data_IF_150971653416
#
_entry.id   IF_150971653416
#
_cell.length_a   1.000
_cell.length_b   1.000
_cell.length_c   1.000
_cell.angle_alpha   90.00
_cell.angle_beta   90.00
_cell.angle_gamma   90.00
#
_symmetry.space_group_name_H-M   'P 1'
#
loop_
_entity.id
_entity.type
_entity.pdbx_description
1 polymer ?
#
# COMPACT_ATOMS: atom_id res chain seq x y z
N UNK A 1 9.26 9.99 7.28
CA UNK A 1 7.81 9.93 7.64
C UNK A 1 7.96 8.57 7.46
N UNK A 2 6.39 8.05 8.24
CA UNK A 2 6.24 7.23 8.47
C UNK A 2 5.03 7.15 8.37
N UNK A 3 4.42 5.31 7.59
CA UNK A 3 3.32 5.19 7.76
C UNK A 3 3.00 3.84 8.42
N UNK A 4 1.77 4.11 9.53
CA UNK A 4 1.41 2.73 10.13
C UNK A 4 0.54 1.87 9.51
N UNK A 5 0.52 0.56 10.20
CA UNK A 5 -0.18 -0.26 9.72
C UNK A 5 -1.62 0.15 10.33
N UNK A 6 -2.63 0.02 9.24
CA UNK A 6 -3.92 0.51 9.31
C UNK A 6 -4.82 -0.24 10.29
N UNK A 7 -5.84 -0.20 11.51
CA UNK A 7 -6.29 -0.27 12.51
C UNK A 7 -7.65 0.02 12.74
N UNK A 8 -8.17 -1.10 12.55
CA UNK A 8 -10.48 -1.37 12.72
C UNK A 8 -10.69 -0.79 13.91
N UNK A 9 -10.89 0.47 14.51
CA UNK A 9 -11.61 0.46 15.61
C UNK A 9 -13.19 1.28 15.05
N UNK A 10 -13.90 0.90 16.34
CA UNK A 10 -15.43 2.18 15.81
C UNK A 10 -15.74 2.25 14.56
N UNK A 11 -15.66 1.01 13.41
CA UNK A 11 -16.43 1.66 12.56
C UNK A 11 -15.30 1.84 11.42
N UNK A 12 -14.45 2.13 11.96
CA UNK A 12 -13.17 3.38 11.05
C UNK A 12 -11.75 2.37 11.24
N UNK A 13 -11.36 2.34 9.56
CA UNK A 13 -10.28 1.62 9.19
C UNK A 13 -8.79 2.69 8.69
N UNK A 14 -8.34 2.99 9.66
CA UNK A 14 -7.51 3.97 9.73
C UNK A 14 -5.90 3.84 10.03
N UNK A 15 -5.01 4.83 9.02
CA UNK A 15 -3.40 4.45 8.62
C UNK A 15 -3.15 5.82 9.03
N UNK A 16 -2.66 5.65 10.29
CA UNK A 16 -1.75 7.13 11.08
C UNK A 16 -0.32 7.40 9.99
N UNK A 17 -0.11 8.82 10.00
CA UNK A 17 1.12 9.39 8.96
C UNK A 17 1.81 10.34 10.21
N UNK A 18 3.07 9.62 10.31
CA UNK A 18 4.06 10.47 11.25
C UNK A 18 5.28 11.04 10.17
N UNK A 19 5.40 11.90 11.41
CA UNK A 19 6.86 12.81 10.77
C UNK A 19 7.97 12.29 11.67
N UNK A 20 8.98 12.47 10.74
CA UNK A 20 10.27 12.06 11.90
C UNK A 20 10.80 12.08 12.75
N UNK A 21 9.39 13.32 14.09
CA UNK A 21 9.54 13.31 15.51
C UNK A 21 8.71 11.98 16.04
N UNK A 22 8.05 11.27 15.09
CA UNK A 22 7.03 10.72 16.17
C UNK A 22 5.43 10.98 16.04
N UNK A 23 4.95 12.26 15.47
CA UNK A 23 4.04 13.30 15.81
C UNK A 23 3.18 12.62 14.67
N UNK A 24 2.22 12.42 14.78
CA UNK A 24 0.50 12.19 13.52
C UNK A 24 0.40 13.55 13.25
N UNK A 25 0.69 13.64 12.18
CA UNK A 25 -0.17 14.62 11.04
C UNK A 25 -1.26 14.47 10.76
N UNK A 26 -1.50 13.13 9.99
CA UNK A 26 -3.11 12.90 9.49
C UNK A 26 -3.40 11.51 10.06
N UNK A 27 -4.20 11.15 9.76
CA UNK A 27 -5.27 9.86 9.49
C UNK A 27 -5.79 9.92 8.48
N UNK A 28 -5.58 8.82 7.70
CA UNK A 28 -6.42 7.87 6.13
C UNK A 28 -6.85 7.18 6.79
N UNK A 29 -8.56 7.58 6.27
CA UNK A 29 -9.53 6.46 6.40
C UNK A 29 -9.48 5.91 5.20
N UNK A 30 -9.62 4.47 5.35
CA UNK A 30 -10.06 3.13 4.43
C UNK A 30 -11.51 3.88 3.63
N UNK A 31 -11.46 3.90 2.36
CA UNK A 31 -13.02 4.37 1.84
C UNK A 31 -14.04 2.98 1.42
N UNK A 32 -13.04 2.43 0.66
CA UNK A 32 -13.77 0.75 0.39
C UNK A 32 -13.66 -0.62 1.46
N UNK A 33 -14.98 -0.46 1.96
CA UNK A 33 -14.82 -2.33 2.34
C UNK A 33 -14.56 -3.53 1.68
N UNK A 34 -13.97 -4.13 2.44
CA UNK A 34 -13.26 -5.64 1.41
C UNK A 34 -14.64 -6.24 1.78
N UNK A 35 -15.02 -7.47 0.51
CA UNK A 35 -15.45 -8.33 0.60
C UNK A 35 -14.84 -9.42 0.93
N UNK A 36 -15.16 -10.68 1.84
CA UNK A 36 -14.27 -11.65 2.30
C UNK A 36 -14.94 -12.95 2.75
N UNK A 37 -15.42 -13.92 2.05
CA UNK A 37 -16.28 -14.98 2.00
C UNK A 37 -17.33 -14.62 2.13
N UNK A 38 -18.00 -13.30 2.13
CA UNK A 38 -19.25 -13.25 1.77
C UNK A 38 -20.05 -12.30 2.86
N UNK A 39 -18.30 -12.14 3.88
CA UNK A 39 -18.76 -10.98 4.98
C UNK A 39 -18.14 -9.57 4.10
N UNK A 40 -18.90 -8.60 4.46
CA UNK A 40 -18.39 -6.97 4.18
C UNK A 40 -17.84 -6.23 5.67
N UNK A 41 -16.46 -6.02 5.04
CA UNK A 41 -15.62 -4.88 6.42
C UNK A 41 -16.81 -4.19 6.83
N UNK A 42 -16.93 -4.10 8.27
CA UNK A 42 -17.90 -2.80 8.90
C UNK A 42 -17.23 -1.75 8.78
N UNK A 43 -16.90 -0.75 7.87
CA UNK A 43 -16.19 0.07 7.78
C UNK A 43 -17.53 1.78 7.74
N UNK A 44 -17.30 2.68 7.98
CA UNK A 44 -17.76 3.62 7.21
C UNK A 44 -16.50 4.82 6.58
N UNK A 45 -16.93 4.85 5.18
CA UNK A 45 -15.63 5.86 5.04
C UNK A 45 -16.02 7.40 4.83
N UNK A 46 -15.18 8.10 5.36
CA UNK A 46 -14.89 9.88 5.68
C UNK A 46 -14.92 10.68 4.11
N UNK A 47 -14.56 9.69 3.15
CA UNK A 47 -14.41 10.33 1.72
C UNK A 47 -13.67 11.67 1.48
N UNK A 48 -12.65 11.67 2.81
CA UNK A 48 -11.71 12.04 1.93
C UNK A 48 -10.06 11.55 2.32
N UNK A 49 -9.86 12.22 0.83
CA UNK A 49 -8.14 11.32 0.40
C UNK A 49 -7.39 13.10 0.83
N UNK A 50 -6.36 12.10 1.83
CA UNK A 50 -5.77 13.07 2.15
C UNK A 50 -4.10 12.94 1.12
N UNK A 51 -3.84 14.73 1.08
CA UNK A 51 -2.43 14.46 -0.07
C UNK A 51 -1.30 14.93 0.85
N UNK A 52 -0.26 14.40 1.00
CA UNK A 52 0.77 14.70 1.39
C UNK A 52 2.06 14.96 0.17
N UNK A 53 2.49 16.76 0.35
CA UNK A 53 3.43 17.76 -0.89
C UNK A 53 4.63 17.21 -0.46
N UNK A 54 5.91 16.81 -1.19
CA UNK A 54 7.05 17.08 -0.93
C UNK A 54 7.51 17.67 -1.86
N UNK A 55 8.33 18.89 -1.92
CA UNK A 55 9.46 19.19 -3.17
C UNK A 55 10.66 18.09 -3.52
N UNK A 56 10.49 17.24 -2.95
CA UNK A 56 11.29 15.97 -3.45
C UNK A 56 10.61 14.93 -4.19
N UNK A 57 9.44 14.47 -3.59
CA UNK A 57 9.03 12.90 -3.75
C UNK A 57 7.71 13.42 -4.59
N UNK A 58 6.97 14.53 -4.76
CA UNK A 58 5.59 14.88 -5.61
C UNK A 58 4.71 14.95 -4.52
N UNK A 59 3.62 14.20 -4.95
CA UNK A 59 2.15 14.08 -4.38
C UNK A 59 2.30 12.68 -3.69
N UNK A 60 2.22 12.22 -2.37
CA UNK A 60 1.86 11.27 -1.80
C UNK A 60 0.95 11.12 -1.58
N UNK A 61 -0.23 9.46 -1.43
CA UNK A 61 -1.14 9.06 -1.46
C UNK A 61 -0.99 8.03 -0.80
N UNK A 62 -2.01 7.66 0.47
CA UNK A 62 -2.05 6.26 1.22
C UNK A 62 -3.39 5.76 0.92
N UNK A 63 -3.38 4.59 0.42
CA UNK A 63 -4.16 3.46 0.03
C UNK A 63 -4.22 2.59 0.77
N UNK A 64 -5.49 2.55 1.27
CA UNK A 64 -5.74 1.33 2.08
C UNK A 64 -6.22 -0.17 1.66
N UNK A 65 -4.94 -1.22 1.06
CA UNK A 65 -5.71 -2.09 0.83
C UNK A 65 -6.78 -2.52 -0.41
N UNK A 66 -7.75 -2.58 -0.16
CA UNK A 66 -8.62 -2.59 -1.12
C UNK A 66 -8.83 -1.35 -1.62
N UNK A 67 -8.67 0.35 -1.54
CA UNK A 67 -8.79 1.23 -1.87
C UNK A 67 -7.78 1.55 -3.16
N UNK A 68 -6.47 0.47 -2.96
CA UNK A 68 -5.95 0.71 -4.42
C UNK A 68 -6.36 -0.35 -5.60
N UNK A 69 -7.16 -1.36 -4.79
CA UNK A 69 -7.74 -2.20 -5.72
C UNK A 69 -8.78 -2.01 -6.11
N UNK A 70 -9.55 -0.83 -6.23
CA UNK A 70 -10.67 -0.02 -6.69
C UNK A 70 -10.57 0.66 -7.79
N UNK A 71 -10.89 0.52 -9.04
CA UNK A 71 -9.89 1.30 -10.42
C UNK A 71 -10.59 2.39 -10.74
N UNK A 72 -11.95 2.85 -10.01
CA UNK A 72 -12.43 4.06 -10.45
C UNK A 72 -11.68 5.02 -9.16
N UNK A 73 -11.31 4.84 -8.06
CA UNK A 73 -10.52 5.32 -6.85
C UNK A 73 -9.28 5.41 -6.83
N UNK A 74 -8.53 4.21 -7.66
CA UNK A 74 -7.31 4.70 -7.99
C UNK A 74 -6.92 5.65 -9.13
N UNK A 75 -7.88 5.51 -10.12
CA UNK A 75 -7.64 6.52 -11.19
C UNK A 75 -7.86 8.05 -10.76
N UNK A 76 -8.59 7.91 -10.04
CA UNK A 76 -8.75 9.39 -8.93
C UNK A 76 -7.25 9.66 -8.68
N UNK A 77 -6.71 9.07 -7.95
CA UNK A 77 -5.25 9.23 -7.26
C UNK A 77 -4.44 9.31 -8.70
N UNK A 78 -4.44 8.52 -9.54
CA UNK A 78 -3.75 8.94 -11.26
C UNK A 78 -3.84 9.69 -11.85
N UNK A 79 -4.94 9.98 -12.53
CA UNK A 79 -5.17 10.79 -13.34
C UNK A 79 -5.58 12.47 -12.70
N UNK A 80 -6.22 12.64 -11.80
CA UNK A 80 -6.64 13.77 -11.23
C UNK A 80 -5.74 14.32 -10.01
N UNK A 81 -5.57 13.73 -9.20
CA UNK A 81 -4.31 13.55 -8.07
C UNK A 81 -2.75 13.63 -8.25
N UNK A 82 -2.84 12.90 -9.56
CA UNK A 82 -1.36 12.87 -10.16
C UNK A 82 -0.40 12.35 -9.10
N UNK A 83 -0.60 11.24 -8.33
CA UNK A 83 -0.11 11.21 -7.23
C UNK A 83 1.61 10.36 -7.96
N UNK A 84 2.59 10.77 -7.26
CA UNK A 84 3.95 10.42 -7.64
C UNK A 84 4.12 9.06 -6.96
N UNK A 85 3.83 8.79 -5.19
CA UNK A 85 3.75 7.80 -4.62
C UNK A 85 2.78 7.76 -3.91
N UNK A 86 2.44 6.52 -3.92
CA UNK A 86 0.89 5.48 -3.42
C UNK A 86 1.50 4.67 -2.55
N UNK A 87 1.33 4.84 -1.24
CA UNK A 87 1.88 3.98 -0.17
C UNK A 87 0.73 2.64 0.36
N UNK A 88 0.49 1.76 0.12
CA UNK A 88 -0.54 0.40 0.41
C UNK A 88 -0.62 -0.08 1.46
N UNK A 89 -0.57 0.24 2.60
CA UNK A 89 -0.46 -0.75 3.74
C UNK A 89 -1.82 -1.77 3.88
N UNK A 90 -1.40 -2.92 3.58
CA UNK A 90 -2.49 -4.59 3.44
C UNK A 90 -2.72 -5.28 4.28
N UNK A 91 -3.95 -5.77 3.97
CA UNK A 91 -4.41 -7.37 4.83
C UNK A 91 -5.14 -8.12 4.27
N UNK A 92 -4.11 -8.48 3.18
CA UNK A 92 -4.69 -9.04 1.27
C UNK A 92 -4.65 -11.33 2.23
N UNK A 93 -5.32 -11.64 1.03
CA UNK A 93 -4.88 -13.18 1.31
C UNK A 93 -4.47 -13.52 -0.36
N UNK A 94 -3.40 -12.44 -0.92
CA UNK A 94 -2.50 -12.78 -1.94
C UNK A 94 -2.08 -11.41 -2.48
N UNK A 95 -0.94 -11.53 -3.37
CA UNK A 95 -0.41 -10.46 -4.14
C UNK A 95 -0.63 -10.36 -5.59
N UNK A 96 -1.12 -11.12 -5.95
CA UNK A 96 -1.60 -10.79 -8.24
C UNK A 96 -2.53 -10.10 -8.04
N UNK A 97 -3.64 -9.36 -7.48
CA UNK A 97 -4.58 -8.16 -7.29
C UNK A 97 -3.30 -6.78 -7.79
N UNK A 98 -2.79 -7.13 -6.44
CA UNK A 98 -1.51 -5.76 -6.37
C UNK A 98 -0.75 -5.67 -7.18
N UNK A 99 -0.27 -6.87 -8.02
CA UNK A 99 0.61 -7.22 -8.81
C UNK A 99 0.08 -6.84 -10.05
N UNK A 100 -1.12 -6.39 -10.38
CA UNK A 100 -2.03 -6.10 -11.64
C UNK A 100 -1.71 -4.34 -11.25
N UNK A 101 -1.89 -3.75 -9.75
CA UNK A 101 -2.44 -2.53 -9.80
C UNK A 101 -0.50 -1.92 -10.28
N UNK A 102 0.12 -2.57 -9.64
CA UNK A 102 1.48 -1.64 -9.70
C UNK A 102 1.70 -1.79 -10.89
N UNK A 103 1.72 -2.99 -12.36
CA UNK A 103 1.55 -2.30 -13.48
C UNK A 103 0.93 -1.20 -14.37
N UNK A 104 -0.64 -0.98 -13.96
CA UNK A 104 -1.08 -0.26 -13.69
C UNK A 104 -0.37 1.22 -13.56
N UNK A 105 -0.35 1.61 -12.14
CA UNK A 105 0.69 2.95 -11.53
C UNK A 105 1.63 3.03 -12.86
N UNK A 106 2.77 2.03 -13.10
CA UNK A 106 3.46 2.29 -13.97
C UNK A 106 2.98 3.10 -15.42
N UNK A 107 2.34 2.96 -16.15
CA UNK A 107 1.54 3.69 -17.02
C UNK A 107 1.53 5.64 -16.58
N UNK A 108 1.79 5.65 -15.57
CA UNK A 108 1.48 6.72 -15.25
C UNK A 108 2.66 7.67 -13.84
N UNK A 109 3.81 7.17 -14.69
CA UNK A 109 4.94 7.18 -13.99
C UNK A 109 4.56 7.46 -12.27
N UNK A 110 3.68 6.90 -11.55
CA UNK A 110 3.85 6.47 -10.43
C UNK A 110 4.49 5.52 -9.57
N UNK A 111 5.15 5.64 -8.42
CA UNK A 111 6.17 5.02 -7.69
C UNK A 111 4.97 4.18 -6.51
N UNK A 112 4.90 3.13 -6.19
CA UNK A 112 4.35 2.34 -5.36
C UNK A 112 5.14 1.42 -4.42
N UNK A 113 4.34 1.45 -3.13
CA UNK A 113 5.09 0.85 -2.28
C UNK A 113 4.02 -0.16 -2.15
N UNK A 114 3.62 -1.67 -1.20
CA UNK A 114 2.91 -2.07 -1.37
C UNK A 114 3.10 -2.83 -0.11
N UNK A 115 2.79 -2.88 0.95
CA UNK A 115 3.21 -3.95 2.04
C UNK A 115 2.03 -4.35 2.67
N UNK A 116 2.04 -5.99 2.60
CA UNK A 116 0.77 -6.56 3.29
C UNK A 116 1.24 -7.39 4.64
N UNK A 117 0.23 -7.43 5.69
CA UNK A 117 0.85 -8.31 6.95
C UNK A 117 1.11 -9.64 6.91
N UNK A 118 1.97 -9.89 7.31
CA UNK A 118 2.44 -11.71 7.36
C UNK A 118 1.30 -12.31 7.84
N UNK A 119 0.73 -11.33 9.01
CA UNK A 119 -0.37 -12.11 9.93
C UNK A 119 -1.61 -12.91 8.47
N UNK A 120 -1.93 -12.15 7.45
CA UNK A 120 -2.57 -12.91 6.43
C UNK A 120 -2.48 -14.12 5.79
N UNK A 121 -1.50 -14.56 6.19
CA UNK A 121 -1.02 -16.31 5.73
C UNK A 121 -2.01 -17.06 6.37
N UNK A 122 -2.50 -16.62 7.19
CA UNK A 122 -3.32 -17.47 8.26
C UNK A 122 -5.07 -17.68 7.95
N UNK A 123 -5.04 -16.57 6.95
CA UNK A 123 -6.50 -16.76 6.25
C UNK A 123 -6.80 -17.32 5.24
N UNK A 124 -5.84 -18.18 4.70
CA UNK A 124 -5.62 -19.02 3.82
C UNK A 124 -4.44 -20.19 3.99
N UNK A 125 -4.38 -21.32 5.02
CA UNK A 125 -3.22 -21.49 5.28
C UNK A 125 -3.00 -22.93 4.21
N UNK A 126 -4.01 -23.00 3.55
CA UNK A 126 -4.54 -24.12 2.43
C UNK A 126 -3.52 -23.79 0.83
N UNK A 127 -3.00 -22.02 0.80
CA UNK A 127 -2.77 -21.56 -0.39
C UNK A 127 -1.45 -20.79 -0.14
N UNK A 128 -0.46 -21.49 0.99
CA UNK A 128 0.76 -20.98 1.18
C UNK A 128 1.65 -19.97 -0.01
N UNK A 129 1.43 -20.51 -1.50
CA UNK A 129 1.96 -19.53 -2.52
C UNK A 129 1.33 -18.82 -2.91
N UNK A 130 0.24 -17.96 -2.21
CA UNK A 130 -0.33 -16.79 -2.44
C UNK A 130 0.69 -15.60 -1.53
N UNK A 131 1.33 -16.00 -0.82
CA UNK A 131 1.87 -15.26 0.12
C UNK A 131 3.55 -15.33 -0.31
N UNK A 132 3.39 -15.68 -1.14
CA UNK A 132 5.43 -15.49 -1.76
C UNK A 132 5.49 -14.62 -1.80
N UNK A 133 5.08 -13.91 -1.96
CA UNK A 133 5.11 -12.01 -2.39
C UNK A 133 4.40 -11.11 -0.74
N UNK A 134 5.27 -10.38 0.40
CA UNK A 134 4.52 -10.01 1.57
C UNK A 134 4.67 -8.26 1.21
N UNK A 135 4.83 -8.25 0.27
CA UNK A 135 5.23 -6.66 -0.53
C UNK A 135 5.77 -6.66 -1.82
N UNK A 136 6.05 -5.67 -2.26
CA UNK A 136 6.41 -5.11 -3.91
C UNK A 136 6.69 -3.53 -3.77
N UNK A 137 7.65 -3.23 -4.06
CA UNK A 137 7.91 -1.84 -4.62
C UNK A 137 8.08 -1.47 -5.71
N UNK A 138 7.52 -0.49 -6.77
CA UNK A 138 7.44 0.18 -7.95
C UNK A 138 8.16 1.49 -7.62
N UNK A 139 9.46 1.20 -7.97
CA UNK A 139 10.16 2.71 -9.32
C UNK A 139 9.75 2.70 -10.74
N UNK A 140 9.20 3.72 -11.09
CA UNK A 140 8.87 4.29 -11.95
C UNK A 140 9.21 5.92 -12.18
N UNK A 141 9.96 6.18 -13.29
CA UNK A 141 10.54 6.94 -13.90
C UNK A 141 11.48 7.15 -14.85
N UNK A 142 11.89 8.52 -15.68
CA UNK A 142 12.88 8.40 -16.67
C UNK A 142 14.38 7.46 -16.19
N UNK A 143 14.89 6.44 -16.81
CA UNK A 143 15.85 6.15 -16.56
C UNK A 143 15.38 4.59 -15.72
N UNK A 144 14.72 4.48 -15.77
CA UNK A 144 13.63 2.96 -15.43
C UNK A 144 14.73 1.95 -16.42
N UNK A 145 15.02 0.86 -15.92
CA UNK A 145 16.02 -0.07 -16.60
C UNK A 145 14.64 -1.27 -17.63
N UNK A 146 15.38 -2.63 -17.29
CA UNK A 146 14.00 -3.66 -17.40
C UNK A 146 13.45 -4.19 -16.06
N UNK A 147 12.23 -4.59 -16.48
CA UNK A 147 11.06 -4.68 -15.81
C UNK A 147 11.06 -5.20 -14.48
N UNK A 148 12.22 -6.36 -14.03
CA UNK A 148 12.35 -7.03 -13.11
C UNK A 148 13.26 -6.21 -12.31
N UNK A 149 14.01 -5.18 -13.12
CA UNK A 149 14.76 -4.12 -11.98
C UNK A 149 13.69 -3.25 -11.29
N UNK A 150 12.72 -2.78 -11.83
CA UNK A 150 11.04 -2.00 -11.46
C UNK A 150 10.28 -3.01 -10.08
N UNK A 151 10.71 -3.87 -10.58
CA UNK A 151 9.34 -4.08 -9.22
C UNK A 151 10.13 -4.57 -8.21
N UNK A 152 10.71 -4.45 -7.20
CA UNK A 152 11.57 -5.18 -6.23
C UNK A 152 10.21 -6.21 -5.16
N UNK A 153 10.03 -7.07 -5.26
CA UNK A 153 9.83 -7.81 -4.36
C UNK A 153 10.34 -7.56 -2.88
N UNK A 154 9.56 -7.62 -1.72
CA UNK A 154 9.72 -7.50 -0.49
C UNK A 154 9.77 -8.76 0.49
N UNK A 155 10.55 -9.15 1.26
CA UNK A 155 10.98 -10.22 1.90
C UNK A 155 10.73 -10.14 3.32
N UNK A 156 11.15 -11.29 4.22
CA UNK A 156 11.31 -11.12 5.44
C UNK A 156 12.90 -11.02 5.86
N UNK A 157 13.16 -9.71 5.96
CA UNK A 157 14.88 -9.81 5.91
C UNK A 157 15.03 -10.28 7.72
N UNK A 158 14.43 -9.93 8.83
CA UNK A 158 14.60 -10.28 10.34
C UNK A 158 13.09 -10.91 10.76
N UNK A 159 13.74 -11.96 11.51
CA UNK A 159 12.57 -12.65 12.63
C UNK A 159 12.82 -12.37 13.92
N UNK A 160 12.48 -11.60 14.56
CA UNK A 160 13.21 -11.59 16.48
C UNK A 160 11.47 -11.64 16.75
N UNK A 161 11.25 -12.67 17.64
CA UNK A 161 10.27 -12.58 18.84
C UNK A 161 8.72 -12.72 17.86
N UNK A 162 8.72 -12.61 17.07
CA UNK A 162 7.52 -12.98 16.03
C UNK A 162 7.13 -11.28 15.41
N UNK A 163 8.12 -10.83 15.47
CA UNK A 163 8.24 -9.12 14.45
C UNK A 163 8.82 -9.52 13.30
N UNK A 164 8.19 -8.91 12.21
CA UNK A 164 9.34 -8.76 10.85
C UNK A 164 9.58 -7.80 10.58
N UNK A 165 10.63 -7.50 10.15
CA UNK A 165 11.31 -6.49 9.55
C UNK A 165 11.67 -6.52 7.64
N UNK A 166 11.27 -5.96 7.08
CA UNK A 166 11.23 -5.93 5.69
C UNK A 166 11.50 -4.47 5.12
N UNK A 167 12.51 -4.09 4.50
CA UNK A 167 13.45 -3.31 3.91
C UNK A 167 13.34 -3.66 2.37
N UNK A 168 13.04 -1.89 1.81
CA UNK A 168 13.51 -1.59 0.81
C UNK A 168 13.77 -0.44 0.21
N UNK A 169 14.76 0.00 -0.35
CA UNK A 169 14.74 1.28 -1.16
C UNK A 169 13.75 1.56 -2.37
N UNK A 170 13.64 3.22 -2.62
CA UNK A 170 12.96 3.63 -3.21
C UNK A 170 13.80 4.42 -3.73
N UNK A 171 14.87 4.42 -5.05
CA UNK A 171 15.27 6.09 -5.82
C UNK A 171 14.18 6.80 -6.12
N UNK A 172 14.43 8.12 -5.69
CA UNK A 172 13.27 9.11 -5.78
C UNK A 172 13.90 10.49 -7.15
N UNK A 173 15.34 9.84 -7.71
CA UNK A 173 16.00 10.62 -8.33
C UNK A 173 15.25 11.05 -9.56
#
# INVERSE_FOLDING_TARGET
>A
MTVLPSVWKENRNTADILLGNGIAIYHQDKQVPMIFNGSCEHIFPDNTLYVIHSPVIGRICVMICKDALTHDYLNVVLDKIRASLILIPSFSTGSYDFENVVAHCRAYDCNVAWINACAAKHLKPDKPENFRLTGLVLHSGKGSGALDRLIRPVYCQYRRKGVCLFDSEIDLD
#
